data_IF_353752127716
#
_entry.id   IF_353752127716
#
_cell.length_a   1.000
_cell.length_b   1.000
_cell.length_c   1.000
_cell.angle_alpha   90.00
_cell.angle_beta   90.00
_cell.angle_gamma   90.00
#
_symmetry.space_group_name_H-M   'P 1'
#
loop_
_entity.id
_entity.type
_entity.pdbx_description
1 polymer ?
#
# COMPACT_ATOMS: atom_id res chain seq x y z
N UNK A 1 4.17 -37.26 12.15
CA UNK A 1 2.21 -37.52 13.05
C UNK A 1 1.49 -36.02 12.01
N UNK A 2 1.12 -36.68 11.58
CA UNK A 2 -0.20 -35.54 10.40
C UNK A 2 -1.01 -34.77 11.04
N UNK A 3 -0.60 -33.51 11.23
CA UNK A 3 -1.51 -32.54 11.76
C UNK A 3 -2.64 -31.94 11.40
N UNK A 4 -3.88 -32.72 11.40
CA UNK A 4 -5.19 -32.58 10.80
C UNK A 4 -5.62 -31.12 11.17
N UNK A 5 -5.26 -30.39 9.71
CA UNK A 5 -5.82 -28.79 9.61
C UNK A 5 -7.37 -29.34 9.95
N UNK A 6 -7.60 -28.32 11.01
CA UNK A 6 -9.11 -28.91 11.07
C UNK A 6 -10.33 -27.51 10.89
N UNK A 7 -9.84 -27.09 10.32
CA UNK A 7 -10.53 -25.78 10.00
C UNK A 7 -9.53 -24.83 8.59
N UNK A 8 -10.21 -24.81 7.30
CA UNK A 8 -9.45 -24.16 6.77
C UNK A 8 -10.81 -22.89 6.19
N UNK A 9 -10.69 -21.78 6.36
CA UNK A 9 -11.50 -20.40 5.99
C UNK A 9 -11.27 -20.64 4.14
N UNK A 10 -12.07 -21.05 4.09
CA UNK A 10 -12.43 -21.42 2.19
C UNK A 10 -13.35 -20.24 1.60
N UNK A 11 -12.55 -18.45 1.98
CA UNK A 11 -13.57 -17.64 1.26
C UNK A 11 -13.05 -16.65 2.25
N UNK A 12 -12.17 -16.30 2.90
CA UNK A 12 -11.34 -15.03 3.43
C UNK A 12 -9.96 -14.82 2.93
N UNK A 13 -10.01 -13.47 2.38
CA UNK A 13 -8.46 -12.98 1.87
C UNK A 13 -7.17 -14.04 2.65
N UNK A 14 -5.99 -14.49 1.92
CA UNK A 14 -4.96 -14.61 2.37
C UNK A 14 -5.02 -13.91 3.42
N UNK A 15 -4.14 -14.57 4.95
CA UNK A 15 -3.73 -14.01 5.88
C UNK A 15 -2.51 -12.26 5.95
N UNK A 16 -2.05 -12.35 4.98
CA UNK A 16 -1.19 -11.52 4.10
C UNK A 16 -1.95 -10.39 3.66
N UNK A 17 -2.93 -10.85 3.17
CA UNK A 17 -4.07 -10.14 2.08
C UNK A 17 -4.97 -8.97 3.02
N UNK A 18 -5.01 -9.81 4.40
CA UNK A 18 -6.26 -9.55 5.43
C UNK A 18 -5.03 -8.08 5.91
N UNK A 19 -4.23 -8.51 6.49
CA UNK A 19 -3.06 -8.12 7.93
C UNK A 19 -2.73 -7.10 6.66
N UNK A 20 -2.39 -6.85 5.11
CA UNK A 20 -2.81 -5.52 3.99
C UNK A 20 -3.53 -4.52 4.59
N UNK A 21 -4.98 -5.07 4.19
CA UNK A 21 -5.68 -4.20 4.04
C UNK A 21 -5.99 -3.82 5.55
N UNK A 22 -6.22 -4.38 6.54
CA UNK A 22 -6.10 -3.67 8.41
C UNK A 22 -5.02 -2.51 7.96
N UNK A 23 -3.69 -2.74 7.53
CA UNK A 23 -2.71 -1.77 7.91
C UNK A 23 -3.42 -0.72 7.11
N UNK A 24 -3.94 -0.88 5.73
CA UNK A 24 -4.70 0.18 4.81
C UNK A 24 -5.33 0.95 5.12
N UNK A 25 -6.35 0.50 5.82
CA UNK A 25 -7.59 0.74 6.09
C UNK A 25 -7.08 2.28 7.70
N UNK A 26 -6.11 1.26 8.59
CA UNK A 26 -5.81 2.12 9.46
C UNK A 26 -5.18 3.18 9.06
N UNK A 27 -4.14 3.31 8.36
CA UNK A 27 -3.48 4.57 7.24
C UNK A 27 -4.16 5.33 6.80
N UNK A 28 -5.36 5.00 5.99
CA UNK A 28 -6.36 5.56 5.32
C UNK A 28 -6.91 6.74 6.36
N UNK A 29 -7.08 6.03 7.88
CA UNK A 29 -8.23 6.77 8.69
C UNK A 29 -7.44 8.01 9.49
N UNK A 30 -5.59 7.79 9.05
CA UNK A 30 -4.21 9.01 9.55
C UNK A 30 -4.66 9.40 8.57
N UNK A 31 -4.47 9.36 7.67
CA UNK A 31 -4.48 10.62 5.91
C UNK A 31 -5.52 11.40 6.14
N UNK A 32 -7.00 10.85 6.56
CA UNK A 32 -8.18 11.85 6.88
C UNK A 32 -8.36 12.41 8.22
N UNK A 33 -7.30 11.82 9.21
CA UNK A 33 -7.46 13.41 10.04
C UNK A 33 -5.86 14.47 9.79
N UNK A 34 -5.54 14.43 8.64
CA UNK A 34 -4.59 14.96 7.69
C UNK A 34 -3.35 14.81 8.55
N UNK A 35 -2.96 13.65 9.29
CA UNK A 35 -1.50 12.92 10.20
C UNK A 35 -0.72 12.73 8.87
N UNK A 36 -0.57 13.22 8.04
CA UNK A 36 0.31 12.66 6.78
C UNK A 36 1.49 11.97 7.07
N UNK A 37 2.46 12.28 8.34
CA UNK A 37 4.01 11.62 8.29
C UNK A 37 3.48 10.50 8.92
N UNK A 38 2.08 10.22 9.74
CA UNK A 38 1.96 8.59 10.30
C UNK A 38 1.25 7.82 9.25
N UNK A 39 0.75 8.44 8.25
CA UNK A 39 0.14 7.88 7.91
C UNK A 39 0.69 7.09 6.66
N UNK A 40 1.89 8.34 6.22
CA UNK A 40 3.10 7.69 5.34
C UNK A 40 3.17 6.17 6.17
N UNK A 41 3.89 6.43 7.11
CA UNK A 41 4.47 4.97 7.73
C UNK A 41 3.97 4.28 8.06
N UNK A 42 2.48 4.52 8.35
CA UNK A 42 1.87 2.69 8.11
C UNK A 42 1.38 2.33 6.07
N UNK A 43 1.18 4.00 5.54
CA UNK A 43 1.01 2.86 4.39
C UNK A 43 2.21 1.99 3.88
N UNK A 44 3.64 2.96 4.04
CA UNK A 44 5.10 2.22 3.63
C UNK A 44 5.20 0.63 4.03
N UNK A 45 4.46 0.94 5.50
CA UNK A 45 4.84 -0.67 5.74
C UNK A 45 3.43 -1.33 5.36
N UNK A 46 2.46 -1.14 5.09
CA UNK A 46 1.94 -2.26 4.17
C UNK A 46 2.32 -2.34 3.39
N UNK A 47 3.43 -2.14 2.26
CA UNK A 47 3.22 -1.91 0.94
C UNK A 47 4.98 -3.17 0.85
N UNK A 48 5.33 -2.97 1.94
CA UNK A 48 6.86 -3.43 2.41
C UNK A 48 6.78 -4.45 2.99
N UNK A 49 5.71 -4.77 4.01
CA UNK A 49 5.78 -5.72 4.81
C UNK A 49 4.73 -6.78 4.24
N UNK A 50 3.66 -6.38 3.69
CA UNK A 50 2.84 -7.54 2.29
C UNK A 50 2.79 -7.05 1.08
N UNK A 51 4.10 -7.18 0.38
CA UNK A 51 4.17 -6.98 -1.13
C UNK A 51 4.19 -7.55 -2.01
N UNK A 52 3.16 -8.87 -1.66
CA UNK A 52 2.46 -9.77 -2.75
C UNK A 52 1.22 -9.59 -2.37
N UNK A 53 0.11 -8.89 -1.72
CA UNK A 53 -0.83 -8.47 -1.07
C UNK A 53 -1.66 -7.56 -2.34
N UNK A 54 -2.85 -7.70 -2.25
CA UNK A 54 -4.01 -6.75 -3.88
C UNK A 54 -3.73 -5.72 -2.73
N UNK A 55 -3.67 -4.83 -2.47
CA UNK A 55 -3.78 -4.04 -1.11
C UNK A 55 -2.23 -3.20 -1.63
N UNK A 56 -0.78 -4.19 -1.68
CA UNK A 56 0.13 -3.69 -1.73
C UNK A 56 0.39 -2.08 -2.91
N UNK A 57 -0.22 -2.68 -3.80
CA UNK A 57 0.42 -1.23 -4.89
C UNK A 57 -0.53 0.13 -4.45
N UNK A 58 -1.60 0.00 -3.79
CA UNK A 58 -2.97 0.45 -3.16
C UNK A 58 -1.76 1.54 -1.80
N UNK A 59 -1.39 0.97 -1.14
CA UNK A 59 -0.38 0.69 0.00
C UNK A 59 0.78 1.61 -0.76
N UNK A 60 1.65 1.53 -1.35
CA UNK A 60 2.78 2.46 -2.02
C UNK A 60 1.91 3.74 -2.44
N UNK A 61 1.28 3.78 -3.10
CA UNK A 61 0.70 5.52 -4.08
C UNK A 61 0.46 6.02 -3.35
N UNK A 62 -0.46 5.51 -1.71
CA UNK A 62 -0.76 6.45 -0.92
C UNK A 62 0.03 6.82 0.27
N UNK A 63 1.44 6.31 0.05
CA UNK A 63 2.74 6.90 0.90
C UNK A 63 3.36 7.77 0.34
N UNK A 64 3.31 7.95 -0.86
CA UNK A 64 3.99 8.84 -1.83
C UNK A 64 3.10 10.32 -1.77
N UNK A 65 1.79 9.40 -1.89
CA UNK A 65 0.67 10.95 -1.91
C UNK A 65 0.78 11.79 -0.50
N UNK A 66 0.67 10.60 1.01
CA UNK A 66 0.91 11.28 2.20
C UNK A 66 2.36 11.88 2.13
N UNK A 67 3.20 11.50 1.95
CA UNK A 67 4.54 12.46 1.83
C UNK A 67 4.51 13.36 1.14
N UNK A 68 4.03 13.78 -0.02
CA UNK A 68 3.51 14.86 -0.52
C UNK A 68 2.80 15.98 0.17
N UNK A 69 1.95 15.33 0.83
CA UNK A 69 1.11 16.21 1.90
C UNK A 69 1.60 16.81 2.62
N UNK A 70 2.74 15.76 3.13
CA UNK A 70 3.71 16.57 4.74
C UNK A 70 4.27 17.62 4.19
N UNK A 71 4.97 17.47 3.02
CA UNK A 71 6.00 18.33 2.77
C UNK A 71 6.31 19.46 1.63
N UNK A 72 4.72 18.32 0.87
CA UNK A 72 4.59 19.69 -0.45
C UNK A 72 5.80 19.14 -1.46
N UNK A 73 6.87 18.16 -1.28
CA UNK A 73 7.58 17.84 -2.50
C UNK A 73 7.00 17.01 -3.26
N UNK A 74 7.03 17.55 -4.81
CA UNK A 74 6.65 16.52 -6.21
C UNK A 74 7.53 15.38 -6.38
N UNK A 75 8.92 14.88 -6.01
CA UNK A 75 9.84 14.42 -6.11
C UNK A 75 9.12 13.05 -5.46
N UNK A 76 8.45 13.21 -4.38
CA UNK A 76 7.91 11.91 -3.76
C UNK A 76 6.67 11.04 -4.62
N UNK A 77 5.76 11.86 -5.21
CA UNK A 77 5.36 11.39 -6.28
C UNK A 77 6.12 10.62 -7.46
N UNK A 78 6.86 11.40 -7.73
CA UNK A 78 8.22 10.95 -9.21
C UNK A 78 8.21 9.35 -8.51
N UNK A 79 9.16 9.31 -7.64
CA UNK A 79 9.45 7.89 -6.91
C UNK A 79 8.38 7.28 -6.73
N UNK A 80 8.07 7.21 -5.78
CA UNK A 80 6.64 6.12 -5.88
C UNK A 80 5.81 6.03 -6.97
N UNK A 81 6.06 6.72 -8.35
CA UNK A 81 5.17 6.51 -9.69
C UNK A 81 6.54 5.12 -10.35
N UNK A 82 7.84 5.85 -10.01
CA UNK A 82 8.78 4.56 -10.52
C UNK A 82 8.84 3.06 -9.59
N UNK A 83 8.30 3.13 -8.74
CA UNK A 83 8.43 2.17 -8.12
C UNK A 83 7.39 1.13 -8.16
N UNK A 84 5.66 1.95 -8.53
CA UNK A 84 4.88 1.52 -9.02
C UNK A 84 4.92 0.44 -10.27
N UNK A 85 5.75 1.29 -11.00
CA UNK A 85 5.60 1.17 -12.20
C UNK A 85 6.67 -0.21 -12.24
N UNK A 86 7.69 -0.28 -11.60
CA UNK A 86 8.51 -1.50 -11.79
C UNK A 86 8.33 -2.49 -10.95
N UNK A 87 7.47 -2.47 -9.83
CA UNK A 87 7.10 -3.70 -8.87
C UNK A 87 5.69 -3.75 -9.17
N UNK A 88 4.77 -3.00 -9.91
CA UNK A 88 3.38 -3.39 -10.23
C UNK A 88 2.94 -3.15 -11.18
N UNK A 89 3.54 -3.15 -12.77
CA UNK A 89 3.21 -2.76 -13.58
C UNK A 89 1.92 -2.60 -14.12
N UNK A 90 1.05 -3.60 -14.05
CA UNK A 90 -0.34 -4.47 -14.08
C UNK A 90 -1.55 -3.84 -13.27
N UNK A 91 -0.68 -2.65 -12.40
CA UNK A 91 -1.95 -2.32 -10.93
C UNK A 91 -2.59 -0.98 -11.71
N UNK A 92 -3.92 -1.08 -11.58
CA UNK A 92 -4.24 0.68 -11.76
C UNK A 92 -3.79 1.68 -11.05
N UNK A 93 -2.54 1.28 -9.66
CA UNK A 93 -2.19 1.90 -9.10
C UNK A 93 -0.69 2.35 -9.74
N UNK A 94 -0.36 1.87 -10.45
CA UNK A 94 0.82 2.67 -11.55
C UNK A 94 0.12 2.97 -12.57
N UNK A 95 -0.94 2.65 -13.34
CA UNK A 95 -1.60 3.58 -14.23
C UNK A 95 -2.11 4.98 -13.81
N UNK A 96 -2.26 5.10 -12.90
CA UNK A 96 -2.88 6.55 -11.95
C UNK A 96 -1.98 7.25 -11.81
N UNK A 97 -0.38 6.33 -11.40
CA UNK A 97 0.41 7.04 -11.16
C UNK A 97 1.62 7.78 -12.21
N UNK A 98 1.40 7.31 -13.40
CA UNK A 98 2.18 7.74 -14.53
C UNK A 98 2.42 8.63 -15.07
N UNK A 99 1.47 9.61 -14.52
CA UNK A 99 1.47 11.14 -14.58
C UNK A 99 2.35 11.92 -13.98
N UNK A 100 2.51 11.56 -13.04
CA UNK A 100 3.96 12.01 -11.87
C UNK A 100 5.30 11.84 -12.94
N UNK A 101 5.20 10.77 -13.66
CA UNK A 101 6.55 10.50 -14.42
C UNK A 101 6.49 11.80 -15.49
N UNK A 102 7.38 12.50 -15.41
CA UNK A 102 8.17 13.28 -16.63
C UNK A 102 9.14 13.46 -16.91
#
# INVERSE_FOLDING_TARGET
MDGTERHRLEGYLPVEDFLADLELGLAKLHFQKQQYQDAEKRFRQACQTYPSSGAAPEACYWAGVSAYKADNKAEHLGEIAKLLKEKYPESEWARKSSVWLH
#
